data_IF_590277522873
#
_entry.id   IF_590277522873
#
_cell.length_a   1.000
_cell.length_b   1.000
_cell.length_c   1.000
_cell.angle_alpha   90.00
_cell.angle_beta   90.00
_cell.angle_gamma   90.00
#
_symmetry.space_group_name_H-M   'P 1'
#
loop_
_entity.id
_entity.type
_entity.pdbx_description
1 polymer ?
#
# COMPACT_ATOMS: atom_id res chain seq x y z
N UNK A 1 52.11 26.79 26.17
CA UNK A 1 53.04 25.25 25.67
C UNK A 1 52.56 24.15 26.96
N UNK A 2 51.32 23.59 26.91
CA UNK A 2 51.15 22.70 25.89
C UNK A 2 51.77 21.19 26.38
N UNK A 3 50.81 20.54 26.31
CA UNK A 3 50.89 19.17 26.61
C UNK A 3 49.85 18.23 27.59
N UNK A 4 48.14 18.15 26.76
CA UNK A 4 47.34 17.54 27.32
C UNK A 4 47.22 16.05 26.28
N UNK A 5 47.77 15.08 26.92
CA UNK A 5 47.82 13.76 26.53
C UNK A 5 46.83 12.77 27.14
N UNK A 6 46.11 12.83 25.86
CA UNK A 6 45.11 12.06 25.35
C UNK A 6 44.51 10.89 26.73
N UNK A 7 43.19 11.03 27.00
CA UNK A 7 42.55 9.60 27.31
C UNK A 7 41.64 9.30 26.03
N UNK A 8 41.93 7.32 25.67
CA UNK A 8 41.19 7.08 24.89
C UNK A 8 39.62 6.43 25.41
N UNK A 9 39.13 5.61 24.30
CA UNK A 9 37.97 5.08 24.97
C UNK A 9 36.57 6.07 24.50
N UNK A 10 36.23 5.51 23.54
CA UNK A 10 34.63 5.57 23.28
C UNK A 10 34.59 5.55 21.71
N UNK A 11 35.27 3.79 21.33
CA UNK A 11 34.22 3.81 19.69
C UNK A 11 32.64 3.47 19.98
N UNK A 12 31.86 4.14 20.05
CA UNK A 12 30.70 4.54 20.27
C UNK A 12 30.07 4.23 18.97
N UNK A 13 29.81 2.88 19.52
CA UNK A 13 29.56 1.25 18.42
C UNK A 13 28.46 2.08 17.90
N UNK A 14 28.23 2.40 16.81
CA UNK A 14 27.04 2.80 15.54
C UNK A 14 26.67 1.51 15.62
N UNK A 15 25.90 1.07 16.20
CA UNK A 15 25.29 -0.39 15.96
C UNK A 15 24.64 -0.15 14.78
N UNK A 16 25.34 -0.39 13.75
CA UNK A 16 24.59 -0.55 12.65
C UNK A 16 23.61 -1.28 12.60
N UNK A 17 22.05 -0.77 12.47
CA UNK A 17 20.73 -1.03 12.38
C UNK A 17 20.49 -2.12 11.47
N UNK A 18 20.75 -3.14 12.00
CA UNK A 18 20.43 -4.84 11.41
C UNK A 18 19.46 -4.14 10.30
N UNK A 19 19.85 -4.75 9.26
CA UNK A 19 18.96 -5.07 7.87
C UNK A 19 18.14 -5.68 8.33
N UNK A 20 17.50 -6.65 9.25
CA UNK A 20 15.90 -6.82 9.15
C UNK A 20 15.18 -5.80 9.81
N UNK A 21 15.63 -4.36 9.97
CA UNK A 21 14.35 -3.18 10.34
C UNK A 21 14.28 -2.63 9.33
N UNK A 22 14.75 -3.01 7.93
CA UNK A 22 14.50 -1.85 6.73
C UNK A 22 13.58 -2.75 5.13
N UNK A 23 13.35 -3.84 6.00
CA UNK A 23 13.10 -4.98 4.58
C UNK A 23 11.60 -4.79 4.19
N UNK A 24 10.73 -5.19 4.91
CA UNK A 24 9.12 -5.26 4.20
C UNK A 24 8.47 -3.93 3.77
N UNK A 25 8.39 -3.49 5.18
CA UNK A 25 7.23 -1.96 4.77
C UNK A 25 7.69 -1.11 3.43
N UNK A 26 9.32 -1.14 3.51
CA UNK A 26 9.77 -0.34 2.10
C UNK A 26 9.39 -1.12 0.78
N UNK A 27 8.98 -2.60 0.43
CA UNK A 27 8.75 -3.26 -0.30
C UNK A 27 7.40 -3.23 -0.70
N UNK A 28 6.75 -3.13 0.26
CA UNK A 28 5.19 -2.98 -0.07
C UNK A 28 4.81 -1.92 -1.12
N UNK A 29 5.94 -0.54 -0.06
CA UNK A 29 5.62 1.01 -0.69
C UNK A 29 6.04 0.62 -2.12
N UNK A 30 7.61 -0.10 -2.66
CA UNK A 30 7.31 0.01 -3.66
C UNK A 30 6.47 -0.57 -4.61
N UNK A 31 6.29 -1.76 -4.50
CA UNK A 31 5.16 -2.75 -5.35
C UNK A 31 3.90 -1.91 -5.18
N UNK A 32 3.14 -1.32 -4.52
CA UNK A 32 2.01 -0.07 -4.69
C UNK A 32 2.24 0.38 -5.44
N UNK A 33 3.79 1.70 -5.51
CA UNK A 33 4.17 2.45 -5.85
C UNK A 33 4.20 1.99 -7.57
N UNK A 34 4.53 1.20 -7.56
CA UNK A 34 4.76 0.02 -8.84
C UNK A 34 3.58 0.34 -9.97
N UNK A 35 2.42 -0.38 -8.66
CA UNK A 35 1.13 -1.30 -9.62
C UNK A 35 0.37 0.44 -9.98
N UNK A 36 0.23 1.02 -8.66
CA UNK A 36 0.16 2.62 -9.14
C UNK A 36 0.36 3.56 -10.34
N UNK A 37 1.70 3.20 -10.67
CA UNK A 37 1.93 3.98 -11.71
C UNK A 37 2.25 3.21 -13.08
N UNK A 38 1.72 1.77 -12.89
CA UNK A 38 1.14 0.95 -14.20
C UNK A 38 -0.40 1.29 -14.85
N UNK A 39 -1.27 1.85 -13.51
CA UNK A 39 -2.41 2.16 -13.89
C UNK A 39 -2.54 3.39 -14.97
N UNK A 40 -1.84 3.93 -14.99
CA UNK A 40 -2.08 5.36 -16.16
C UNK A 40 -1.73 5.20 -17.37
N UNK A 41 -0.81 3.92 -18.27
CA UNK A 41 -0.49 3.62 -19.19
C UNK A 41 -1.59 2.53 -19.39
N UNK A 42 -1.68 1.87 -18.90
CA UNK A 42 -2.84 0.54 -19.37
C UNK A 42 -4.09 1.22 -19.64
N UNK A 43 -4.46 2.33 -19.43
CA UNK A 43 -5.69 3.16 -19.52
C UNK A 43 -6.11 4.10 -20.41
N UNK A 44 -7.16 4.71 -21.05
CA UNK A 44 -7.42 6.36 -21.87
C UNK A 44 -7.19 7.15 -20.40
N UNK A 45 -6.70 8.42 -20.49
CA UNK A 45 -6.23 9.27 -19.57
C UNK A 45 -7.77 9.35 -18.86
N UNK A 46 -8.70 9.91 -19.19
CA UNK A 46 -10.20 9.94 -18.74
C UNK A 46 -10.52 8.66 -17.77
N UNK A 47 -9.83 7.59 -17.94
CA UNK A 47 -10.41 6.02 -17.21
C UNK A 47 -9.19 6.07 -16.21
N UNK A 48 -8.14 6.42 -16.36
CA UNK A 48 -7.45 6.46 -15.34
C UNK A 48 -7.84 7.14 -14.32
N UNK A 49 -7.97 8.53 -14.19
CA UNK A 49 -8.73 9.46 -13.39
C UNK A 49 -9.90 8.65 -13.02
N UNK A 50 -11.03 8.38 -13.50
CA UNK A 50 -12.02 7.27 -13.02
C UNK A 50 -11.55 6.32 -11.89
N UNK A 51 -10.54 5.57 -12.35
CA UNK A 51 -9.76 4.38 -12.07
C UNK A 51 -9.60 5.45 -10.42
N UNK A 52 -8.62 6.02 -10.36
CA UNK A 52 -7.57 6.91 -9.25
C UNK A 52 -8.62 6.96 -8.55
N UNK A 53 -9.81 8.09 -8.80
CA UNK A 53 -11.05 8.36 -7.72
C UNK A 53 -11.36 6.98 -7.31
N UNK A 54 -11.88 6.29 -7.60
CA UNK A 54 -13.05 4.80 -7.38
C UNK A 54 -11.81 4.19 -6.19
N UNK A 55 -10.59 4.12 -6.51
CA UNK A 55 -9.44 3.48 -5.57
C UNK A 55 -9.42 4.36 -4.54
N UNK A 56 -9.43 5.70 -4.09
CA UNK A 56 -8.98 6.39 -3.40
C UNK A 56 -10.01 6.77 -2.08
N UNK A 57 -11.49 6.43 -3.14
CA UNK A 57 -12.77 6.46 -2.92
C UNK A 57 -13.36 5.20 -1.67
N UNK A 58 -12.45 4.26 -2.14
CA UNK A 58 -13.01 2.81 -1.56
C UNK A 58 -11.77 2.60 -0.24
N UNK A 59 -10.67 3.18 -0.29
CA UNK A 59 -9.61 3.07 0.76
C UNK A 59 -9.60 4.34 1.85
N UNK A 60 -9.96 5.21 0.95
CA UNK A 60 -10.71 6.57 1.89
C UNK A 60 -12.00 6.02 2.64
N UNK A 61 -12.89 5.55 2.31
CA UNK A 61 -14.05 5.04 3.26
C UNK A 61 -13.97 4.14 4.05
N UNK A 62 -12.95 3.00 3.84
CA UNK A 62 -11.96 2.05 4.61
C UNK A 62 -10.66 2.62 5.70
N UNK A 63 -10.33 3.54 5.73
CA UNK A 63 -9.56 4.50 6.44
C UNK A 63 -10.61 5.21 7.46
N UNK A 64 -11.64 5.66 6.96
CA UNK A 64 -12.51 6.43 8.05
C UNK A 64 -13.31 5.83 8.63
N UNK A 65 -13.82 4.54 8.22
CA UNK A 65 -14.61 3.85 8.85
C UNK A 65 -14.58 2.58 9.02
N UNK A 66 -13.06 1.63 9.40
CA UNK A 66 -12.59 0.27 9.40
C UNK A 66 -13.24 -0.34 9.84
N UNK A 67 -14.12 -0.56 10.97
CA UNK A 67 -15.00 -1.40 11.09
C UNK A 67 -16.51 -0.80 10.99
N UNK A 68 -16.82 -1.10 9.42
CA UNK A 68 -18.27 -0.56 9.18
C UNK A 68 -17.76 -1.92 7.87
N UNK A 69 -19.08 -3.05 7.98
CA UNK A 69 -19.02 -4.44 7.09
C UNK A 69 -19.61 -3.50 5.96
N UNK A 70 -20.24 -2.56 5.60
CA UNK A 70 -20.24 -1.81 4.30
C UNK A 70 -18.83 -1.62 3.40
N UNK A 71 -18.06 -1.37 3.48
CA UNK A 71 -16.91 -0.74 3.15
C UNK A 71 -15.89 -1.82 3.48
N UNK A 72 -16.29 -2.90 3.90
CA UNK A 72 -15.36 -3.92 4.15
C UNK A 72 -15.41 -5.61 2.66
N UNK A 73 -16.72 -5.13 2.59
CA UNK A 73 -17.75 -5.35 1.41
C UNK A 73 -17.69 -4.77 -0.45
N UNK A 74 -17.19 -5.44 -0.93
CA UNK A 74 -17.52 -4.40 -2.57
C UNK A 74 -17.54 -5.41 -3.55
N UNK A 75 -18.87 -5.41 -4.05
CA UNK A 75 -19.42 -6.09 -5.16
C UNK A 75 -18.43 -6.02 -6.47
N UNK A 76 -18.28 -6.75 -7.07
CA UNK A 76 -17.46 -6.74 -8.47
C UNK A 76 -17.85 -5.78 -9.18
N UNK A 77 -19.40 -6.69 -9.71
CA UNK A 77 -20.48 -5.45 -10.40
C UNK A 77 -20.06 -4.21 -10.50
N UNK A 78 -20.21 -3.32 -8.94
CA UNK A 78 -19.86 -1.87 -9.16
C UNK A 78 -18.58 -1.41 -9.54
N UNK A 79 -17.24 -2.54 -9.50
CA UNK A 79 -16.01 -2.24 -9.84
C UNK A 79 -16.11 -2.78 -11.43
N UNK A 80 -16.68 -3.52 -11.94
CA UNK A 80 -16.34 -3.83 -13.77
C UNK A 80 -16.17 -2.39 -14.40
N UNK A 81 -17.45 -1.69 -14.04
CA UNK A 81 -17.42 -0.46 -15.07
C UNK A 81 -16.28 0.42 -14.82
N UNK A 82 -15.11 0.65 -13.79
CA UNK A 82 -14.52 1.37 -13.31
C UNK A 82 -12.98 0.95 -13.24
N UNK A 83 -12.81 -0.58 -12.13
CA UNK A 83 -11.49 -0.51 -12.74
C UNK A 83 -11.11 -2.00 -13.19
N UNK A 84 -12.75 -2.92 -13.58
CA UNK A 84 -12.74 -4.40 -14.50
C UNK A 84 -11.49 -3.97 -15.23
N UNK A 85 -11.27 -3.14 -16.23
CA UNK A 85 -10.37 -3.27 -17.43
C UNK A 85 -8.99 -2.75 -17.07
N UNK A 86 -8.13 -2.74 -15.58
CA UNK A 86 -6.69 -2.78 -15.08
C UNK A 86 -6.68 -3.82 -14.27
N UNK A 87 -5.75 -5.22 -14.83
CA UNK A 87 -5.67 -6.22 -13.67
C UNK A 87 -4.73 -5.12 -12.44
N UNK A 88 -4.17 -3.94 -13.02
CA UNK A 88 -3.28 -3.45 -11.63
C UNK A 88 -4.14 -2.64 -10.84
N UNK A 89 -5.19 -2.38 -10.74
CA UNK A 89 -5.81 -1.58 -9.84
C UNK A 89 -6.87 -2.63 -9.13
N UNK A 90 -7.35 -4.18 -9.56
CA UNK A 90 -7.56 -5.01 -8.90
C UNK A 90 -6.51 -6.08 -7.97
N UNK A 91 -5.35 -5.35 -8.46
CA UNK A 91 -4.17 -5.90 -7.84
C UNK A 91 -4.24 -5.16 -6.68
N UNK A 92 -4.25 -3.90 -6.55
CA UNK A 92 -4.15 -3.13 -5.30
C UNK A 92 -5.44 -3.62 -4.01
N UNK A 93 -6.36 -3.99 -4.91
CA UNK A 93 -7.23 -4.83 -3.56
C UNK A 93 -6.98 -5.66 -3.05
N UNK A 94 -6.31 -6.91 -3.27
CA UNK A 94 -5.72 -7.83 -2.87
C UNK A 94 -4.39 -7.56 -2.15
N UNK A 95 -3.50 -6.65 -2.38
CA UNK A 95 -2.64 -6.27 -1.60
C UNK A 95 -2.63 -5.71 -0.54
N UNK A 96 -4.22 -4.66 -0.47
CA UNK A 96 -5.04 -4.05 0.50
C UNK A 96 -5.73 -4.74 1.89
N UNK A 97 -5.38 -6.37 1.28
CA UNK A 97 -5.91 -7.61 2.06
C UNK A 97 -7.59 -8.06 1.87
N UNK A 98 -8.05 -7.94 0.86
CA UNK A 98 -9.11 -7.92 -0.22
C UNK A 98 -9.34 -8.96 -0.35
N UNK A 99 -9.90 -10.58 -0.08
CA UNK A 99 -10.03 -11.87 -0.61
C UNK A 99 -10.73 -11.52 -1.82
N UNK A 100 -10.90 -12.25 -2.94
CA UNK A 100 -11.94 -12.28 -4.21
C UNK A 100 -12.75 -13.88 -3.37
N UNK A 101 -13.57 -13.13 -3.37
CA UNK A 101 -14.89 -14.13 -3.14
C UNK A 101 -16.17 -14.36 -4.16
N UNK A 102 -15.90 -14.90 -5.09
CA UNK A 102 -16.80 -14.67 -6.17
C UNK A 102 -17.26 -13.73 -6.58
N UNK A 103 -18.37 -13.23 -6.51
CA UNK A 103 -18.77 -12.27 -6.96
C UNK A 103 -18.24 -10.31 -5.70
N UNK A 104 -17.69 -10.70 -4.55
CA UNK A 104 -17.27 -10.05 -3.94
C UNK A 104 -15.81 -9.77 -3.52
N UNK A 105 -15.44 -8.59 -3.41
CA UNK A 105 -14.40 -8.49 -2.67
C UNK A 105 -14.51 -8.07 -1.12
N UNK A 106 -13.73 -9.12 -0.27
CA UNK A 106 -14.03 -9.08 1.42
C UNK A 106 -12.57 -8.96 1.98
N UNK A 107 -12.82 -8.06 2.96
CA UNK A 107 -11.91 -7.45 3.76
C UNK A 107 -12.31 -7.99 4.93
N UNK A 108 -11.38 -9.17 5.75
CA UNK A 108 -11.58 -9.77 6.96
C UNK A 108 -10.93 -9.09 7.95
N UNK A 109 -11.76 -8.63 9.48
CA UNK A 109 -11.43 -8.28 10.60
C UNK A 109 -9.70 -9.00 10.69
N UNK A 110 -8.59 -8.06 10.69
CA UNK A 110 -7.55 -9.07 11.61
C UNK A 110 -7.94 -9.42 12.80
N UNK A 111 -7.54 -10.21 12.91
CA UNK A 111 -8.27 -10.97 14.46
C UNK A 111 -7.20 -10.59 15.24
#
# INVERSE_FOLDING_TARGET
>A
ADGSEAHPVGDDLMAEPDASTYGTEDAEARLVRGLVQRIAPELPHERAVECYETLSRVFGNLLQSPSDPKFRMIKKASLQKKLGSSPEALSLLLIAGFDDQGDLYTLHPSG
#
